data_IF_968730263282
#
_entry.id   IF_968730263282
#
_cell.length_a   1.000
_cell.length_b   1.000
_cell.length_c   1.000
_cell.angle_alpha   90.00
_cell.angle_beta   90.00
_cell.angle_gamma   90.00
#
_symmetry.space_group_name_H-M   'P 1'
#
loop_
_entity.id
_entity.type
_entity.pdbx_description
1 polymer ?
#
# COMPACT_ATOMS: atom_id res chain seq x y z
N UNK A 1 -20.22 -36.03 -45.01
CA UNK A 1 -21.35 -34.75 -44.62
C UNK A 1 -21.35 -34.99 -42.78
N UNK A 2 -21.88 -33.59 -42.47
CA UNK A 2 -22.15 -33.29 -40.72
C UNK A 2 -20.90 -33.09 -40.26
N UNK A 3 -19.98 -31.78 -39.65
CA UNK A 3 -21.00 -30.25 -39.64
C UNK A 3 -21.53 -30.90 -38.00
N UNK A 4 -20.63 -29.47 -36.98
CA UNK A 4 -21.29 -28.49 -36.59
C UNK A 4 -21.53 -29.12 -34.79
N UNK A 5 -20.71 -28.95 -33.60
CA UNK A 5 -20.79 -27.65 -33.05
C UNK A 5 -20.03 -27.74 -31.76
N UNK A 6 -18.58 -26.62 -32.17
CA UNK A 6 -19.24 -25.61 -31.29
C UNK A 6 -18.84 -25.76 -29.56
N UNK A 7 -17.38 -25.42 -28.98
CA UNK A 7 -17.53 -25.42 -27.82
C UNK A 7 -16.08 -24.21 -27.73
N UNK A 8 -17.05 -23.18 -27.65
CA UNK A 8 -16.17 -22.13 -27.55
C UNK A 8 -14.79 -21.85 -26.53
N UNK A 9 -14.21 -21.73 -26.43
CA UNK A 9 -12.72 -21.47 -25.74
C UNK A 9 -13.42 -20.44 -24.44
N UNK A 10 -12.74 -20.94 -23.36
CA UNK A 10 -12.73 -19.67 -22.43
C UNK A 10 -11.58 -19.24 -22.09
N UNK A 11 -10.91 -18.91 -22.94
CA UNK A 11 -9.55 -18.44 -23.26
C UNK A 11 -9.18 -17.13 -24.58
N UNK A 12 -10.39 -16.60 -25.14
CA UNK A 12 -10.36 -15.38 -25.48
C UNK A 12 -9.86 -14.49 -25.51
N UNK A 13 -9.58 -14.06 -23.98
CA UNK A 13 -9.41 -12.61 -23.25
C UNK A 13 -8.25 -12.47 -22.57
N UNK A 14 -7.34 -13.71 -23.02
CA UNK A 14 -5.88 -13.88 -22.57
C UNK A 14 -5.30 -13.31 -24.19
N UNK A 15 -5.90 -12.89 -25.19
CA UNK A 15 -5.22 -13.01 -26.53
C UNK A 15 -5.04 -11.26 -26.71
N UNK A 16 -5.72 -10.60 -25.89
CA UNK A 16 -5.41 -9.15 -26.33
C UNK A 16 -4.29 -8.41 -25.61
N UNK A 17 -3.72 -9.18 -24.56
CA UNK A 17 -2.15 -8.71 -23.56
C UNK A 17 -1.14 -8.77 -24.64
N UNK A 18 -1.07 -10.09 -25.73
CA UNK A 18 -0.23 -10.53 -26.24
C UNK A 18 0.35 -9.68 -27.72
N UNK A 19 -0.71 -8.96 -28.27
CA UNK A 19 -0.10 -8.11 -29.00
C UNK A 19 0.05 -6.87 -29.00
N UNK A 20 0.65 -6.84 -27.92
CA UNK A 20 1.40 -4.93 -27.88
C UNK A 20 2.77 -5.01 -27.82
N UNK A 21 3.72 -6.10 -28.00
CA UNK A 21 5.34 -6.16 -28.27
C UNK A 21 5.76 -4.90 -26.85
N UNK A 22 4.82 -4.43 -25.87
CA UNK A 22 5.21 -4.21 -24.30
C UNK A 22 5.40 -4.89 -23.46
N UNK A 23 6.63 -5.59 -23.15
CA UNK A 23 6.55 -6.59 -22.55
C UNK A 23 6.11 -6.42 -20.94
N UNK A 24 6.08 -7.09 -19.81
CA UNK A 24 5.72 -7.85 -18.60
C UNK A 24 5.71 -6.20 -18.11
N UNK A 25 6.23 -5.15 -18.66
CA UNK A 25 6.50 -4.10 -17.24
C UNK A 25 5.60 -2.56 -17.77
N UNK A 26 4.68 -3.00 -18.88
CA UNK A 26 3.60 -2.41 -18.67
C UNK A 26 2.09 -2.59 -18.19
N UNK A 27 1.86 -4.31 -18.13
CA UNK A 27 0.86 -4.53 -17.19
C UNK A 27 0.81 -4.26 -15.74
N UNK A 28 2.43 -4.82 -15.14
CA UNK A 28 2.89 -4.30 -14.24
C UNK A 28 2.58 -3.16 -13.53
N UNK A 29 2.74 -1.94 -14.30
CA UNK A 29 2.60 -0.88 -14.31
C UNK A 29 1.03 -0.48 -13.93
N UNK A 30 0.27 -0.65 -15.10
CA UNK A 30 -1.04 -0.47 -15.23
C UNK A 30 -1.59 -1.37 -13.88
N UNK A 31 -1.34 -2.26 -13.68
CA UNK A 31 -1.77 -2.65 -12.52
C UNK A 31 -1.31 -2.07 -10.96
N UNK A 32 -0.21 -1.61 -10.80
CA UNK A 32 -0.15 -0.85 -9.39
C UNK A 32 -0.78 0.42 -9.90
N UNK A 33 -0.74 1.11 -10.81
CA UNK A 33 -1.51 2.40 -11.16
C UNK A 33 -3.26 2.46 -10.47
N UNK A 34 -3.85 1.11 -10.78
CA UNK A 34 -5.00 0.58 -10.95
C UNK A 34 -5.14 0.73 -8.91
N UNK A 35 -4.16 -0.41 -8.64
CA UNK A 35 -4.18 -0.78 -7.43
C UNK A 35 -3.81 0.47 -6.28
N UNK A 36 -3.15 1.23 -6.63
CA UNK A 36 -3.02 3.22 -5.91
C UNK A 36 -4.30 3.92 -6.03
N UNK A 37 -5.19 3.56 -7.33
CA UNK A 37 -6.17 4.29 -7.05
C UNK A 37 -7.12 4.22 -6.29
N UNK A 38 -7.53 2.31 -6.27
CA UNK A 38 -8.15 1.95 -5.34
C UNK A 38 -8.03 2.33 -4.06
N UNK A 39 -6.55 2.04 -3.71
CA UNK A 39 -6.39 2.35 -2.12
C UNK A 39 -6.81 3.83 -1.72
N UNK A 40 -6.53 4.54 -2.45
CA UNK A 40 -6.79 6.16 -2.88
C UNK A 40 -8.58 6.02 -2.35
N UNK A 41 -9.71 5.60 -3.09
CA UNK A 41 -10.56 5.66 -2.82
C UNK A 41 -11.25 5.21 -1.48
N UNK A 42 -10.69 3.78 -1.24
CA UNK A 42 -11.07 3.48 -0.02
C UNK A 42 -10.40 4.11 1.12
N UNK A 43 -9.27 4.80 1.26
CA UNK A 43 -8.82 5.68 1.95
C UNK A 43 -9.92 7.20 2.15
N UNK A 44 -10.28 7.59 1.27
CA UNK A 44 -11.16 8.32 1.22
C UNK A 44 -12.68 8.32 2.03
N UNK A 45 -13.34 7.00 1.19
CA UNK A 45 -14.01 6.54 1.62
C UNK A 45 -14.29 5.79 3.50
N UNK A 46 -12.94 5.59 4.01
CA UNK A 46 -12.73 5.51 5.42
C UNK A 46 -12.90 6.62 6.37
N UNK A 47 -12.59 7.68 5.58
CA UNK A 47 -12.37 9.13 6.34
C UNK A 47 -13.47 9.83 6.25
N UNK A 48 -14.73 9.52 5.16
CA UNK A 48 -16.12 9.63 5.09
C UNK A 48 -16.88 9.00 6.01
N UNK A 49 -16.60 7.77 6.13
CA UNK A 49 -17.55 6.94 7.26
C UNK A 49 -17.21 7.76 8.75
N UNK A 50 -15.87 8.00 8.77
CA UNK A 50 -15.33 8.85 10.09
C UNK A 50 -15.87 9.92 10.94
N UNK A 51 -16.81 10.53 9.86
CA UNK A 51 -16.93 11.50 9.84
C UNK A 51 -18.64 11.53 10.31
N UNK A 52 -19.38 10.06 10.12
CA UNK A 52 -19.93 9.54 10.78
C UNK A 52 -19.85 9.03 12.12
N UNK A 53 -18.82 8.23 12.31
CA UNK A 53 -18.44 7.44 13.36
C UNK A 53 -17.55 8.73 14.71
N UNK A 54 -17.57 7.87 16.19
CA UNK A 54 -16.87 8.56 16.49
C UNK A 54 -15.21 8.29 16.76
N UNK A 55 -14.21 9.23 17.32
CA UNK A 55 -13.30 9.77 17.26
C UNK A 55 -12.31 8.06 17.71
N UNK A 56 -12.93 7.51 18.17
CA UNK A 56 -12.62 6.04 18.69
C UNK A 56 -12.78 4.92 17.56
N UNK A 57 -14.20 4.66 17.12
CA UNK A 57 -14.41 4.27 16.36
C UNK A 57 -13.51 4.35 14.63
N UNK A 58 -13.63 5.76 14.21
CA UNK A 58 -12.96 6.22 13.38
C UNK A 58 -11.74 5.79 13.57
N UNK A 59 -10.61 5.77 14.20
CA UNK A 59 -9.37 5.52 14.42
C UNK A 59 -9.14 3.75 14.25
N UNK A 60 -10.71 2.91 15.18
CA UNK A 60 -9.98 1.53 14.79
C UNK A 60 -10.11 1.19 12.96
N UNK A 61 -11.08 1.84 12.15
CA UNK A 61 -11.92 1.49 10.47
C UNK A 61 -10.25 2.09 9.92
N UNK A 62 -10.07 3.64 10.60
CA UNK A 62 -8.38 4.08 9.53
C UNK A 62 -6.95 2.94 9.53
N UNK A 63 -7.04 2.17 11.23
CA UNK A 63 -6.14 1.67 11.45
C UNK A 63 -6.08 0.18 10.68
N UNK A 64 -7.76 -0.48 10.77
CA UNK A 64 -7.44 -1.47 10.16
C UNK A 64 -7.87 -1.73 8.06
N UNK A 65 -8.38 -0.82 7.99
CA UNK A 65 -8.39 -0.53 6.34
C UNK A 65 -7.57 0.49 5.64
N UNK A 66 -6.74 1.43 6.53
CA UNK A 66 -5.90 2.27 5.98
C UNK A 66 -4.51 1.43 5.06
N UNK A 67 -4.52 0.08 6.05
CA UNK A 67 -3.14 -0.53 5.31
C UNK A 67 -3.74 -1.65 4.86
N UNK A 68 -4.95 -1.55 4.39
CA UNK A 68 -5.20 -2.97 3.75
C UNK A 68 -5.39 -3.70 2.34
N UNK A 69 -4.87 -2.58 1.79
CA UNK A 69 -4.40 -2.63 0.16
C UNK A 69 -3.02 -3.48 0.46
N UNK A 70 -2.38 -2.67 0.97
CA UNK A 70 -0.49 -3.79 1.68
C UNK A 70 -0.77 -5.10 1.90
N UNK A 71 -1.89 -5.08 2.47
CA UNK A 71 -2.04 -6.63 3.14
C UNK A 71 -2.55 -7.19 2.24
N UNK A 72 -3.64 -6.88 1.39
CA UNK A 72 -4.02 -7.68 0.34
C UNK A 72 -2.69 -8.16 -1.13
N UNK A 73 -2.35 -7.26 -1.29
CA UNK A 73 -0.50 -7.82 -2.29
C UNK A 73 0.02 -8.28 -1.26
N UNK A 74 0.65 -7.81 -0.09
CA UNK A 74 1.81 -9.30 1.13
C UNK A 74 0.62 -10.32 0.32
N UNK A 75 -0.10 -10.55 0.58
CA UNK A 75 -1.11 -12.13 0.85
C UNK A 75 -0.95 -12.91 -0.67
N UNK A 76 -1.36 -12.22 -1.77
CA UNK A 76 -1.07 -12.48 -3.04
C UNK A 76 0.49 -13.09 -3.40
N UNK A 77 0.87 -12.28 -3.18
CA UNK A 77 3.03 -12.22 -3.26
C UNK A 77 2.96 -13.75 -2.30
N UNK A 78 2.86 -13.45 -1.28
CA UNK A 78 3.18 -14.61 -0.59
C UNK A 78 2.39 -16.00 -1.24
N UNK A 79 1.34 -16.01 -1.42
CA UNK A 79 0.73 -17.21 -2.00
C UNK A 79 1.52 -17.52 -2.81
N UNK A 80 2.09 -16.49 -4.17
CA UNK A 80 2.83 -16.59 -5.60
C UNK A 80 4.17 -17.10 -4.52
N UNK A 81 4.56 -17.29 -3.57
CA UNK A 81 6.33 -17.50 -2.93
C UNK A 81 7.10 -16.42 -2.80
N UNK A 82 6.78 -15.78 -3.05
CA UNK A 82 7.45 -13.91 -3.87
C UNK A 82 7.43 -13.71 -1.98
N UNK A 83 8.32 -14.25 -1.01
CA UNK A 83 8.17 -14.26 0.52
C UNK A 83 9.58 -12.50 0.80
N UNK A 84 10.72 -12.84 -0.14
CA UNK A 84 11.71 -11.48 -0.27
C UNK A 84 10.92 -10.40 -0.85
N UNK A 85 9.83 -10.39 -1.80
CA UNK A 85 9.50 -9.14 -2.61
C UNK A 85 8.82 -8.65 -1.13
N UNK A 86 8.07 -9.49 -0.52
CA UNK A 86 6.92 -9.15 0.52
C UNK A 86 7.83 -8.13 1.78
N UNK A 87 9.51 -8.66 2.47
CA UNK A 87 9.60 -8.36 3.08
C UNK A 87 10.63 -6.29 2.35
N UNK A 88 11.15 -6.96 1.51
CA UNK A 88 11.18 -5.79 0.84
C UNK A 88 10.07 -4.70 0.61
N UNK A 89 9.26 -4.85 0.16
CA UNK A 89 7.69 -3.80 0.01
C UNK A 89 7.52 -3.81 1.21
N UNK A 90 7.18 -4.18 2.77
CA UNK A 90 7.63 -3.73 3.97
C UNK A 90 8.10 -2.80 4.70
N UNK A 91 9.49 -3.07 4.30
CA UNK A 91 10.44 -2.23 4.61
C UNK A 91 10.39 -0.65 3.71
N UNK A 92 10.44 -1.10 2.64
CA UNK A 92 10.53 0.11 1.47
C UNK A 92 9.14 0.91 2.13
N UNK A 93 7.49 0.50 2.63
CA UNK A 93 6.53 1.27 3.10
C UNK A 93 7.14 1.99 4.35
N UNK A 94 7.82 1.64 5.44
CA UNK A 94 8.58 2.08 6.41
C UNK A 94 9.37 3.23 6.15
N UNK A 95 10.75 3.07 5.43
CA UNK A 95 11.36 3.74 4.87
C UNK A 95 10.37 5.38 3.96
N UNK A 96 9.57 4.96 3.19
CA UNK A 96 8.84 5.58 2.03
C UNK A 96 7.99 6.35 3.45
N UNK A 97 7.35 6.24 4.19
CA UNK A 97 7.10 7.15 5.43
C UNK A 97 7.80 8.04 6.07
N UNK A 98 8.92 7.53 6.74
CA UNK A 98 9.74 7.96 7.73
C UNK A 98 10.84 9.20 6.98
N UNK A 99 10.91 8.54 5.73
CA UNK A 99 12.05 9.61 5.33
C UNK A 99 11.89 10.32 3.87
N UNK A 100 10.94 9.52 3.06
CA UNK A 100 10.33 10.23 1.76
C UNK A 100 9.21 11.34 2.38
N UNK A 101 7.90 10.76 2.82
CA UNK A 101 6.55 11.45 3.09
C UNK A 101 7.31 12.74 3.94
N UNK A 102 7.75 12.21 5.27
CA UNK A 102 8.48 13.11 6.08
C UNK A 102 9.45 14.19 5.77
N UNK A 103 10.15 13.99 5.08
CA UNK A 103 11.02 14.71 4.02
C UNK A 103 10.32 15.53 3.26
N UNK A 104 9.33 15.26 2.62
CA UNK A 104 8.62 16.50 2.13
C UNK A 104 7.43 17.10 2.64
N UNK A 105 7.26 16.65 3.67
CA UNK A 105 6.41 17.46 4.53
C UNK A 105 7.30 18.55 5.35
N UNK A 106 8.85 18.18 5.27
CA UNK A 106 9.31 19.36 5.99
C UNK A 106 9.93 20.47 4.71
N UNK A 107 10.05 19.98 3.72
CA UNK A 107 10.43 20.46 2.45
C UNK A 107 9.09 21.27 1.86
N UNK A 108 7.98 20.73 2.17
CA UNK A 108 6.42 21.82 1.52
C UNK A 108 5.97 22.45 2.63
N UNK A 109 5.99 21.89 3.64
CA UNK A 109 5.49 23.05 4.77
C UNK A 109 6.57 24.17 5.13
N UNK A 110 7.76 23.72 4.91
CA UNK A 110 8.57 24.81 5.19
C UNK A 110 8.63 26.03 4.19
N UNK A 111 8.34 25.40 2.61
CA UNK A 111 8.79 26.18 1.73
C UNK A 111 7.78 26.86 2.13
N UNK A 112 6.37 26.85 2.72
CA UNK A 112 5.00 27.71 2.52
C UNK A 112 4.84 28.42 4.12
N UNK A 113 5.63 27.77 5.24
CA UNK A 113 5.37 28.81 6.31
C UNK A 113 6.84 28.64 7.11
N UNK A 114 7.55 28.49 6.95
CA UNK A 114 8.84 28.73 7.46
C UNK A 114 9.32 27.68 8.52
N UNK A 115 10.37 28.15 9.38
CA UNK A 115 10.39 27.17 10.37
C UNK A 115 9.33 26.31 11.35
N UNK A 116 8.48 25.06 10.90
CA UNK A 116 8.08 24.64 11.69
C UNK A 116 8.02 24.12 13.32
N UNK A 117 7.41 24.92 14.07
CA UNK A 117 7.74 24.49 15.38
C UNK A 117 6.57 22.91 15.44
N UNK A 118 7.29 21.71 15.95
CA UNK A 118 6.52 20.60 16.32
C UNK A 118 6.24 20.94 17.85
N UNK A 119 5.27 20.27 18.35
CA UNK A 119 5.12 19.92 19.97
C UNK A 119 5.89 18.78 20.30
N UNK A 120 6.80 19.36 21.34
CA UNK A 120 7.63 18.46 21.99
C UNK A 120 6.70 16.98 22.86
N UNK A 121 5.96 17.22 23.32
CA UNK A 121 4.89 16.19 23.87
C UNK A 121 4.64 15.37 22.56
N UNK A 122 3.70 15.98 21.43
CA UNK A 122 2.93 14.98 20.65
C UNK A 122 4.33 14.50 19.60
N UNK A 123 5.46 15.18 19.22
CA UNK A 123 6.13 14.52 18.90
C UNK A 123 6.84 13.11 19.25
N UNK A 124 7.01 13.29 20.66
CA UNK A 124 7.83 12.04 21.61
C UNK A 124 6.86 10.95 21.62
N UNK A 125 5.61 11.33 22.11
CA UNK A 125 4.27 10.06 21.99
C UNK A 125 4.24 9.45 20.44
N UNK A 126 4.38 9.92 19.03
CA UNK A 126 4.43 9.58 18.08
C UNK A 126 5.93 9.03 17.95
N UNK A 127 7.47 9.60 18.25
CA UNK A 127 8.23 8.75 17.93
C UNK A 127 8.28 7.35 18.82
N UNK A 128 7.78 6.96 19.90
CA UNK A 128 7.80 6.13 20.82
C UNK A 128 6.64 4.89 20.14
N UNK A 129 5.46 5.32 19.66
CA UNK A 129 4.96 4.88 19.28
C UNK A 129 5.56 4.41 17.70
N UNK A 130 6.49 4.97 17.09
CA UNK A 130 6.80 4.70 15.94
C UNK A 130 7.91 3.17 16.44
N UNK A 131 9.15 3.41 17.36
CA UNK A 131 10.13 2.95 17.75
C UNK A 131 10.01 1.53 18.25
N UNK A 132 8.33 1.59 18.86
CA UNK A 132 8.27 -0.15 19.22
C UNK A 132 7.58 -0.94 18.28
N UNK A 133 7.34 -0.78 17.74
CA UNK A 133 6.82 -1.80 16.37
C UNK A 133 8.08 -2.12 15.58
N UNK A 134 8.69 -1.03 15.49
CA UNK A 134 10.06 -1.22 14.38
C UNK A 134 10.99 -1.93 15.42
N UNK A 135 11.00 -1.88 16.74
CA UNK A 135 12.07 -2.45 17.54
C UNK A 135 11.55 -4.20 17.85
N UNK A 136 10.39 -3.83 17.64
CA UNK A 136 9.40 -5.46 17.35
C UNK A 136 9.87 -6.15 16.29
N UNK A 137 10.07 -5.87 14.94
CA UNK A 137 10.15 -6.07 13.72
C UNK A 137 11.59 -6.68 13.42
N UNK A 138 12.72 -5.62 14.58
CA UNK A 138 13.98 -5.86 14.39
C UNK A 138 14.56 -6.99 14.78
N UNK A 139 13.56 -7.19 16.20
CA UNK A 139 14.29 -8.78 17.31
C UNK A 139 14.12 -10.03 16.31
N UNK A 140 13.01 -10.69 15.63
CA UNK A 140 13.19 -11.75 14.77
C UNK A 140 13.96 -11.49 13.15
N UNK A 141 14.61 -10.31 13.13
CA UNK A 141 15.38 -10.05 12.16
C UNK A 141 16.89 -10.56 12.35
N UNK A 142 17.29 -10.20 13.31
CA UNK A 142 18.61 -10.31 14.07
C UNK A 142 18.17 -11.97 14.80
N UNK A 143 17.49 -12.67 15.25
CA UNK A 143 18.00 -13.48 15.58
C UNK A 143 17.86 -15.12 14.78
N UNK A 144 17.80 -14.83 13.53
CA UNK A 144 17.96 -15.93 12.53
C UNK A 144 18.92 -14.91 11.70
#
# INVERSE_FOLDING_TARGET
MSSSSAGRSPSSWLGVTHYAGAGEVLPFVCSAVAVTLLASLVGRSVEQLGDRFGPGATGVLQSALGNLPELFIALFALKAGLVAVVQAARIGSILANLLLVLGMCFVVGGLKHGPQKLDSQRARQITVLMVLPVAAMVIPSIAH
#
